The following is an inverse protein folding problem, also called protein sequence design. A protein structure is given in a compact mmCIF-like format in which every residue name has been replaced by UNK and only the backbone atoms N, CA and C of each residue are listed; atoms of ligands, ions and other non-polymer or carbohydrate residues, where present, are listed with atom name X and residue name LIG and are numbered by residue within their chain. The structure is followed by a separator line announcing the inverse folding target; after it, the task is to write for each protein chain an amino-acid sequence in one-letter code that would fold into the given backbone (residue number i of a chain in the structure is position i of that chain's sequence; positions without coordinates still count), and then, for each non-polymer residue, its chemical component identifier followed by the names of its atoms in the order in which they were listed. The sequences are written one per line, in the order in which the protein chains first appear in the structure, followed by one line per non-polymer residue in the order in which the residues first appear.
data_IF_695736040280
#
_entry.id   IF_695736040280
#
_cell.length_a   1.000
_cell.length_b   1.000
_cell.length_c   1.000
_cell.angle_alpha   90.00
_cell.angle_beta   90.00
_cell.angle_gamma   90.00
#
_symmetry.space_group_name_H-M   'P 1'
#
loop_
_entity.id
_entity.type
_entity.pdbx_description
1 polymer ?
#
# COMPACT_ATOMS: atom_id res chain seq x y z
N UNK A 1 20.07 0.25 -1.13
CA UNK A 1 19.60 1.72 -0.94
C UNK A 1 19.50 2.40 -1.95
N UNK A 2 20.47 3.28 -2.50
CA UNK A 2 19.76 4.44 -3.63
C UNK A 2 19.51 4.02 -4.81
N UNK A 3 19.93 2.67 -5.61
CA UNK A 3 19.73 2.07 -6.47
C UNK A 3 17.77 1.97 -7.05
N UNK A 4 17.34 1.96 -5.88
CA UNK A 4 15.73 2.19 -5.72
C UNK A 4 15.03 3.14 -5.86
N UNK A 5 16.11 4.30 -5.23
CA UNK A 5 15.21 5.59 -4.94
C UNK A 5 15.76 6.61 -6.33
N UNK A 6 17.05 6.09 -7.11
CA UNK A 6 17.53 6.77 -7.92
C UNK A 6 16.59 6.09 -8.80
N UNK A 7 16.49 5.10 -9.13
CA UNK A 7 15.65 4.33 -10.10
C UNK A 7 14.26 4.85 -10.30
N UNK A 8 13.29 5.53 -8.97
CA UNK A 8 11.95 5.39 -8.61
C UNK A 8 11.91 7.08 -8.79
N UNK A 9 12.51 7.68 -7.87
CA UNK A 9 12.23 9.33 -7.45
C UNK A 9 12.94 10.12 -8.35
N UNK A 10 13.78 9.87 -9.02
CA UNK A 10 14.74 10.98 -9.59
C UNK A 10 13.65 10.82 -11.11
N UNK A 11 12.85 10.47 -11.88
CA UNK A 11 12.48 10.32 -12.90
C UNK A 11 10.97 11.16 -12.47
N UNK A 12 10.47 10.79 -11.23
CA UNK A 12 9.16 11.49 -10.91
C UNK A 12 9.84 12.96 -10.27
N UNK A 13 10.52 13.24 -9.79
CA UNK A 13 10.83 14.76 -9.13
C UNK A 13 11.45 15.57 -11.14
N UNK A 14 12.24 14.95 -11.85
CA UNK A 14 12.46 15.40 -13.19
C UNK A 14 11.14 16.12 -13.55
N UNK A 15 10.18 14.99 -13.77
CA UNK A 15 8.78 15.21 -14.22
C UNK A 15 8.07 16.37 -13.69
N UNK A 16 8.11 16.37 -12.06
CA UNK A 16 7.67 17.09 -10.93
C UNK A 16 8.07 18.78 -11.72
N UNK A 17 9.57 18.75 -11.76
CA UNK A 17 10.45 20.04 -11.97
C UNK A 17 10.02 20.39 -13.55
N UNK A 18 9.62 19.79 -14.45
CA UNK A 18 9.89 20.06 -15.73
C UNK A 18 7.91 20.03 -16.16
N UNK A 19 6.76 19.91 -15.56
CA UNK A 19 5.54 20.34 -15.19
C UNK A 19 5.62 21.52 -14.87
N UNK A 20 6.20 21.61 -13.75
CA UNK A 20 5.98 23.36 -13.24
C UNK A 20 6.90 24.55 -13.60
N UNK A 21 8.01 23.98 -14.52
CA UNK A 21 8.50 25.18 -15.09
C UNK A 21 7.78 24.90 -16.51
N UNK A 22 6.71 24.39 -16.95
CA UNK A 22 6.05 24.74 -17.99
C UNK A 22 4.45 25.35 -17.44
N UNK A 23 4.66 26.01 -16.13
CA UNK A 23 3.43 26.57 -15.70
C UNK A 23 2.04 26.24 -15.11
N UNK A 24 2.64 24.65 -15.14
CA UNK A 24 1.55 23.97 -14.74
C UNK A 24 1.43 24.09 -13.11
N UNK A 25 -0.02 24.02 -12.09
CA UNK A 25 0.09 23.25 -11.10
C UNK A 25 0.66 21.70 -10.87
N UNK A 26 1.41 21.15 -9.86
CA UNK A 26 1.64 20.13 -9.59
C UNK A 26 1.92 19.82 -7.95
N UNK A 27 1.23 18.61 -7.98
CA UNK A 27 1.44 17.97 -5.95
C UNK A 27 1.96 16.95 -6.58
N UNK A 28 3.03 16.97 -5.96
CA UNK A 28 4.25 15.42 -5.96
C UNK A 28 4.37 14.62 -4.99
N UNK A 29 3.63 13.62 -4.63
CA UNK A 29 3.59 12.84 -3.41
C UNK A 29 4.60 12.13 -3.09
N UNK A 30 4.94 11.66 -2.39
CA UNK A 30 5.47 9.97 -2.01
C UNK A 30 5.32 9.87 -0.64
N UNK A 31 6.23 8.76 -0.08
CA UNK A 31 6.30 8.64 1.22
C UNK A 31 6.69 6.73 1.56
N UNK A 32 7.25 6.86 2.85
CA UNK A 32 7.68 5.49 3.58
C UNK A 32 7.07 4.96 3.59
N UNK A 33 6.36 3.08 3.21
CA UNK A 33 5.74 2.14 3.52
C UNK A 33 5.59 1.67 4.72
N UNK A 34 4.88 1.94 5.86
CA UNK A 34 6.28 1.84 7.29
C UNK A 34 5.30 0.31 8.30
N UNK A 35 3.81 -0.07 7.78
CA UNK A 35 3.33 -1.17 8.39
C UNK A 35 3.78 -2.53 7.84
N UNK A 36 3.83 -3.82 8.31
CA UNK A 36 3.69 -4.95 7.39
C UNK A 36 4.37 -5.80 8.27
N UNK A 37 4.86 -6.99 7.61
CA UNK A 37 5.76 -7.78 7.95
C UNK A 37 6.98 -7.72 8.10
N UNK A 38 7.54 -6.91 7.21
CA UNK A 38 9.04 -6.75 6.97
C UNK A 38 9.41 -5.83 8.20
N UNK A 39 8.69 -5.03 8.65
CA UNK A 39 8.88 -3.94 9.61
C UNK A 39 9.22 -4.86 11.04
N UNK A 40 8.12 -6.10 11.35
CA UNK A 40 7.59 -6.43 12.50
C UNK A 40 8.45 -7.51 12.53
N UNK A 41 9.32 -7.93 12.00
CA UNK A 41 10.73 -8.91 11.73
C UNK A 41 11.69 -7.97 12.01
N UNK A 42 12.04 -7.12 11.18
CA UNK A 42 13.26 -6.47 11.66
C UNK A 42 13.37 -5.49 13.05
N UNK A 43 12.35 -5.40 13.79
CA UNK A 43 11.99 -5.22 15.14
C UNK A 43 12.64 -6.45 16.06
N UNK A 44 12.22 -7.33 15.80
CA UNK A 44 12.10 -8.85 16.72
C UNK A 44 13.67 -8.89 16.12
N UNK A 45 14.39 -9.20 15.18
CA UNK A 45 15.69 -9.27 15.23
C UNK A 45 16.51 -8.57 16.05
N UNK A 46 16.31 -7.43 15.59
CA UNK A 46 17.19 -5.60 16.33
C UNK A 46 16.72 -5.98 17.76
N UNK A 47 15.78 -6.54 18.48
CA UNK A 47 15.23 -6.20 19.92
C UNK A 47 14.52 -4.71 20.09
N UNK A 48 13.87 -4.14 18.99
CA UNK A 48 13.33 -2.58 19.27
C UNK A 48 11.84 -2.42 19.11
N UNK A 49 11.55 -1.60 19.24
CA UNK A 49 10.04 -1.17 18.46
C UNK A 49 10.23 -1.19 17.00
N UNK A 50 8.68 -1.13 16.64
CA UNK A 50 8.31 -1.48 14.98
C UNK A 50 8.03 0.20 14.80
N UNK A 51 7.99 0.93 15.45
CA UNK A 51 7.96 2.27 15.62
C UNK A 51 9.73 2.97 15.63
N UNK A 52 10.47 2.15 16.34
CA UNK A 52 11.85 2.64 16.25
C UNK A 52 12.56 2.39 14.48
N UNK A 53 12.18 1.35 14.22
CA UNK A 53 12.66 0.77 13.28
C UNK A 53 11.99 2.16 11.98
N UNK A 54 10.70 2.31 11.63
CA UNK A 54 10.40 3.44 10.83
C UNK A 54 10.51 4.46 11.24
N UNK A 55 11.22 4.80 12.14
CA UNK A 55 11.76 6.55 12.42
C UNK A 55 13.43 6.68 11.61
N UNK A 56 13.62 5.20 11.96
CA UNK A 56 15.17 5.38 11.52
C UNK A 56 15.31 5.84 9.86
N UNK A 57 14.71 4.43 9.53
CA UNK A 57 14.09 4.41 8.19
C UNK A 57 13.83 5.26 7.05
N UNK A 58 12.49 6.19 7.55
CA UNK A 58 12.08 7.35 7.53
C UNK A 58 12.88 8.58 6.95
N UNK A 59 13.82 8.69 8.37
CA UNK A 59 14.62 9.94 8.32
C UNK A 59 15.91 9.46 7.15
N UNK A 60 16.37 8.19 7.37
CA UNK A 60 17.42 8.04 6.16
C UNK A 60 16.89 7.99 4.66
N UNK A 61 16.11 7.54 4.14
CA UNK A 61 14.89 7.54 3.00
C UNK A 61 14.76 9.11 2.52
N UNK A 62 14.25 10.53 3.36
CA UNK A 62 14.16 11.31 3.19
C UNK A 62 15.56 12.50 2.93
N UNK A 63 16.24 11.88 4.00
CA UNK A 63 17.69 12.46 3.09
C UNK A 63 18.36 11.70 2.22
N UNK A 64 17.98 10.37 1.76
CA UNK A 64 18.76 9.86 0.80
C UNK A 64 18.28 10.96 -0.63
N UNK A 65 16.89 11.28 -0.44
CA UNK A 65 16.02 11.89 -1.47
C UNK A 65 16.61 13.82 -1.48
N UNK A 66 17.30 14.32 -0.55
CA UNK A 66 17.25 15.54 -0.21
C UNK A 66 18.73 15.63 -1.34
N UNK A 67 20.13 14.48 -0.92
CA UNK A 67 20.87 14.23 -0.87
C UNK A 67 21.44 14.24 -2.65
N UNK A 68 19.77 13.08 -3.14
CA UNK A 68 19.66 12.94 -4.72
C UNK A 68 19.20 14.25 -5.27
N UNK A 69 19.31 15.93 -4.44
CA UNK A 69 18.13 16.91 -5.33
C UNK A 69 16.81 16.51 -5.41
N UNK A 70 16.34 15.82 -5.16
CA UNK A 70 15.06 15.43 -5.28
C UNK A 70 14.16 16.63 -4.53
N UNK A 71 12.92 17.37 -4.83
CA UNK A 71 11.99 18.56 -4.32
C UNK A 71 11.35 17.73 -3.23
N UNK A 72 11.37 16.61 -2.64
CA UNK A 72 10.53 15.80 -1.83
C UNK A 72 10.69 16.84 -0.41
N UNK A 73 9.50 17.23 0.49
CA UNK A 73 9.90 17.21 1.71
C UNK A 73 9.12 16.81 2.69
N UNK A 74 9.22 17.15 4.31
CA UNK A 74 8.31 16.23 4.78
C UNK A 74 7.15 17.38 5.55
N UNK A 75 7.45 18.45 5.07
CA UNK A 75 6.36 19.21 5.13
C UNK A 75 6.57 20.39 3.96
N UNK A 76 5.34 20.55 3.88
CA UNK A 76 4.45 21.85 2.58
C UNK A 76 5.40 22.95 2.64
N UNK A 77 5.83 23.38 1.98
CA UNK A 77 6.27 24.85 2.03
C UNK A 77 5.03 25.62 1.19
N UNK A 78 4.81 26.65 2.32
CA UNK A 78 3.27 27.24 1.52
C UNK A 78 4.01 28.61 0.29
N UNK A 79 5.02 28.72 0.40
CA UNK A 79 5.29 29.64 -0.94
C UNK A 79 4.80 29.41 -1.92
N UNK A 80 3.71 30.00 -2.59
CA UNK A 80 3.42 29.43 -4.41
C UNK A 80 2.39 27.92 -3.84
N UNK A 81 1.63 27.95 -2.58
CA UNK A 81 1.30 26.90 -1.97
C UNK A 81 -0.14 26.14 -3.47
N UNK A 82 -0.77 27.58 -3.91
CA UNK A 82 -1.69 27.78 -4.78
C UNK A 82 -1.26 27.02 -6.24
N UNK A 83 0.19 26.97 -6.36
CA UNK A 83 0.48 25.79 -7.80
C UNK A 83 0.87 24.48 -7.13
N UNK A 84 0.91 23.89 -6.00
CA UNK A 84 1.00 22.45 -5.70
C UNK A 84 1.69 22.46 -4.31
N UNK A 85 2.77 21.96 -4.79
CA UNK A 85 3.77 21.23 -4.40
C UNK A 85 4.52 19.81 -4.15
N UNK A 86 5.45 19.36 -3.46
CA UNK A 86 5.93 18.09 -3.03
C UNK A 86 5.92 17.91 -1.24
N UNK A 87 5.49 16.79 -1.32
CA UNK A 87 5.09 16.07 0.06
C UNK A 87 5.85 14.39 0.02
N UNK A 88 6.78 14.37 1.38
CA UNK A 88 7.45 12.95 1.48
C UNK A 88 6.41 12.80 2.66
N UNK A 89 6.07 12.06 3.02
CA UNK A 89 4.74 11.64 4.21
C UNK A 89 4.88 10.08 4.63
N UNK A 90 4.52 9.44 5.55
CA UNK A 90 4.35 8.32 6.20
C UNK A 90 3.38 7.53 6.39
N UNK A 91 3.36 6.24 6.48
CA UNK A 91 1.59 5.71 6.46
C UNK A 91 1.42 5.41 7.96
N UNK A 92 2.67 5.83 8.95
CA UNK A 92 2.37 5.50 10.44
C UNK A 92 1.86 7.34 10.89
N UNK A 93 1.66 8.59 9.21
CA UNK A 93 1.08 9.06 10.20
C UNK A 93 -0.25 9.47 10.53
N UNK A 94 -0.75 10.08 11.70
CA UNK A 94 -2.20 10.10 11.92
C UNK A 94 -3.47 10.18 11.28
N UNK A 95 -2.71 11.36 10.32
CA UNK A 95 -4.03 11.75 9.42
C UNK A 95 -3.99 10.65 8.26
N UNK A 96 -3.22 9.91 7.74
CA UNK A 96 -2.87 8.68 7.17
C UNK A 96 -4.15 7.74 7.48
N UNK A 97 -3.91 7.29 9.33
CA UNK A 97 -4.40 6.35 9.84
C UNK A 97 -5.97 6.78 9.60
N UNK A 98 -6.44 8.45 10.08
CA UNK A 98 -7.98 8.52 9.80
C UNK A 98 -8.36 8.45 8.32
N UNK A 99 -8.31 9.08 7.68
CA UNK A 99 -8.21 9.11 6.38
C UNK A 99 -8.44 7.70 5.71
N UNK A 100 -7.61 6.79 6.10
CA UNK A 100 -7.58 5.23 5.57
C UNK A 100 -8.86 4.74 6.60
N UNK A 101 -8.96 4.90 7.42
CA UNK A 101 -10.19 4.34 8.15
C UNK A 101 -12.10 4.72 7.57
N UNK A 102 -11.28 5.80 7.55
CA UNK A 102 -12.76 6.98 6.69
C UNK A 102 -12.95 6.20 5.09
N UNK A 103 -12.33 5.63 4.59
CA UNK A 103 -12.66 5.02 3.41
C UNK A 103 -12.94 3.45 3.90
N UNK A 104 -12.03 3.39 4.55
CA UNK A 104 -12.56 1.53 5.15
C UNK A 104 -14.09 1.51 5.53
N UNK A 105 -14.36 2.21 6.61
CA UNK A 105 -16.04 2.59 6.94
C UNK A 105 -16.73 3.12 5.68
N UNK A 106 -16.58 3.76 4.86
CA UNK A 106 -16.88 4.34 4.12
C UNK A 106 -17.05 3.18 2.17
N UNK A 107 -16.24 2.15 2.40
CA UNK A 107 -16.72 1.07 1.93
C UNK A 107 -17.21 -0.23 2.17
N UNK A 108 -17.48 -0.41 3.40
CA UNK A 108 -18.35 -1.23 4.44
C UNK A 108 -19.71 -0.84 4.39
N UNK A 109 -19.79 0.73 4.54
CA UNK A 109 -21.42 1.10 4.20
C UNK A 109 -21.77 0.89 2.89
N UNK A 110 -20.98 0.83 1.99
CA UNK A 110 -21.27 0.82 0.63
C UNK A 110 -21.57 -0.81 0.09
N UNK A 111 -21.86 -1.82 1.04
CA UNK A 111 -21.66 -3.43 0.90
C UNK A 111 -20.40 -3.75 -0.29
N UNK A 112 -19.63 -3.06 0.37
CA UNK A 112 -18.25 -3.15 -1.17
C UNK A 112 -17.43 -4.20 0.04
N UNK A 113 -16.95 -4.63 1.26
CA UNK A 113 -16.97 -5.47 2.32
C UNK A 113 -17.52 -6.39 2.18
N UNK A 114 -17.10 -7.67 2.40
CA UNK A 114 -17.52 -8.78 2.89
C UNK A 114 -16.92 -9.76 3.78
N UNK A 115 -17.52 -9.96 4.77
CA UNK A 115 -16.50 -11.47 5.71
C UNK A 115 -16.40 -12.57 4.74
N UNK A 116 -15.53 -12.91 4.78
CA UNK A 116 -14.80 -14.20 4.64
C UNK A 116 -14.09 -15.13 5.52
N UNK A 117 -13.94 -16.37 5.85
CA UNK A 117 -13.22 -17.25 6.22
C UNK A 117 -11.96 -17.40 5.41
N UNK A 118 -10.96 -17.80 6.21
CA UNK A 118 -9.38 -18.26 5.03
C UNK A 118 -8.85 -18.85 6.12
N UNK A 119 -8.43 -19.53 5.29
CA UNK A 119 -7.35 -20.59 6.21
C UNK A 119 -5.58 -19.99 6.23
N UNK A 120 -5.26 -19.71 7.83
CA UNK A 120 -4.02 -19.37 7.87
C UNK A 120 -3.08 -20.21 9.04
N UNK A 121 -1.65 -20.18 8.72
CA UNK A 121 -0.75 -21.13 9.63
C UNK A 121 -0.86 -20.01 11.50
N UNK A 122 -0.91 -20.78 12.11
CA UNK A 122 -0.66 -19.49 13.79
C UNK A 122 0.28 -20.92 14.08
N UNK A 123 0.92 -20.37 15.01
CA UNK A 123 1.90 -20.84 16.24
C UNK A 123 1.10 -20.94 17.14
N UNK A 124 0.98 -21.82 18.05
CA UNK A 124 0.86 -22.17 19.75
C UNK A 124 1.98 -22.35 20.66
N UNK A 125 1.48 -21.74 21.43
CA UNK A 125 2.72 -21.56 22.63
C UNK A 125 2.36 -22.69 23.76
N UNK A 126 3.18 -22.73 24.78
CA UNK A 126 3.13 -23.89 25.38
C UNK A 126 1.88 -23.77 26.64
N UNK A 127 1.46 -22.47 26.72
CA UNK A 127 -0.05 -22.14 27.39
C UNK A 127 -1.32 -22.31 26.32
N UNK A 128 -1.39 -22.37 25.23
CA UNK A 128 -1.97 -22.96 24.23
C UNK A 128 -2.62 -21.40 23.69
N UNK A 129 -2.13 -20.41 23.61
CA UNK A 129 -2.32 -19.44 23.09
C UNK A 129 -2.34 -19.38 21.49
N UNK A 130 -2.99 -18.43 20.69
CA UNK A 130 -2.55 -18.68 19.25
C UNK A 130 -2.39 -17.34 18.77
N UNK A 131 -0.75 -17.60 18.01
CA UNK A 131 -0.60 -16.37 16.66
C UNK A 131 -0.56 -16.53 15.85
N UNK A 132 -1.70 -15.73 14.64
CA UNK A 132 -1.58 -16.21 13.49
C UNK A 132 -0.49 -15.85 12.70
N UNK A 133 0.32 -16.35 11.49
CA UNK A 133 1.51 -16.19 11.44
C UNK A 133 1.11 -15.64 9.77
N UNK A 134 1.33 -13.91 9.51
CA UNK A 134 1.20 -13.68 8.05
C UNK A 134 1.98 -14.64 7.15
N UNK A 135 2.05 -14.62 6.07
CA UNK A 135 2.92 -15.23 4.80
C UNK A 135 3.87 -15.31 5.13
N UNK A 136 5.03 -14.09 5.39
CA UNK A 136 6.06 -14.45 5.89
C UNK A 136 6.84 -14.58 6.35
N UNK A 137 5.90 -14.77 7.56
CA UNK A 137 6.26 -15.87 9.17
C UNK A 137 6.31 -17.12 8.52
N UNK A 138 5.96 -18.06 7.52
CA UNK A 138 5.57 -19.09 7.25
C UNK A 138 6.69 -19.04 6.37
N UNK A 139 8.26 -20.20 6.36
CA UNK A 139 8.93 -20.57 5.51
C UNK A 139 8.94 -22.43 5.23
N UNK A 140 9.47 -22.60 4.05
CA UNK A 140 9.51 -23.93 3.91
C UNK A 140 9.94 -24.51 2.40
N UNK A 141 10.00 -25.67 2.31
CA UNK A 141 10.33 -26.02 0.91
C UNK A 141 9.46 -26.16 -0.33
N UNK A 142 9.97 -24.92 -1.10
CA UNK A 142 9.30 -24.32 -2.88
C UNK A 142 8.41 -25.48 -3.16
N UNK A 143 7.28 -25.88 -3.35
CA UNK A 143 6.52 -27.00 -4.14
C UNK A 143 6.98 -26.64 -5.56
N UNK A 144 7.57 -25.96 -5.97
CA UNK A 144 7.77 -25.71 -7.27
C UNK A 144 9.17 -26.04 -7.96
N UNK A 145 10.37 -25.75 -7.13
CA UNK A 145 11.76 -25.48 -7.23
C UNK A 145 12.77 -26.75 -6.13
N UNK A 146 12.02 -26.72 -5.57
CA UNK A 146 12.31 -27.27 -3.73
C UNK A 146 13.24 -26.66 -3.30
N UNK A 147 13.63 -24.90 -3.56
CA UNK A 147 14.26 -23.79 -2.12
C UNK A 147 13.81 -24.71 -1.26
N UNK A 148 14.65 -24.63 -0.10
CA UNK A 148 14.30 -25.08 1.30
C UNK A 148 13.99 -23.67 2.35
N UNK A 149 14.21 -22.71 1.79
CA UNK A 149 14.20 -20.89 2.51
C UNK A 149 13.01 -20.54 1.69
N UNK A 150 11.68 -21.04 0.88
CA UNK A 150 10.71 -20.43 0.35
C UNK A 150 9.96 -19.81 1.17
N UNK A 151 9.64 -18.38 0.89
CA UNK A 151 8.27 -18.03 2.00
C UNK A 151 6.96 -18.26 1.39
N UNK A 152 6.02 -17.95 2.17
CA UNK A 152 4.55 -18.68 2.33
C UNK A 152 4.21 -17.84 1.11
N UNK A 153 4.50 -16.88 0.23
CA UNK A 153 3.66 -15.98 -0.40
C UNK A 153 4.61 -15.86 -1.92
N UNK A 154 5.70 -16.23 -1.51
CA UNK A 154 6.56 -16.87 -2.70
C UNK A 154 7.95 -17.21 -2.82
N UNK A 155 8.47 -17.86 -3.95
CA UNK A 155 9.70 -18.23 -3.70
C UNK A 155 10.66 -17.64 -4.58
N UNK A 156 12.11 -17.00 -3.63
CA UNK A 156 12.94 -15.94 -3.94
C UNK A 156 13.79 -16.23 -4.82
N UNK A 157 13.72 -17.58 -4.97
CA UNK A 157 14.50 -18.25 -6.03
C UNK A 157 13.92 -18.72 -7.60
N UNK A 158 12.97 -19.07 -7.57
CA UNK A 158 12.05 -19.54 -8.78
C UNK A 158 11.18 -18.23 -9.21
N UNK A 159 10.76 -17.22 -8.41
CA UNK A 159 9.70 -16.41 -8.63
C UNK A 159 8.35 -16.92 -8.48
N UNK A 160 8.01 -17.94 -8.12
CA UNK A 160 6.62 -18.66 -8.24
C UNK A 160 5.89 -18.41 -7.15
N UNK A 161 4.79 -17.87 -7.48
CA UNK A 161 3.55 -17.49 -6.13
C UNK A 161 2.76 -18.80 -6.17
N UNK A 162 2.40 -18.85 -4.69
CA UNK A 162 1.74 -19.91 -4.37
C UNK A 162 1.20 -19.52 -2.63
N UNK A 163 -0.31 -20.39 -1.68
CA UNK A 163 -0.24 -19.92 -0.90
C UNK A 163 0.28 -20.73 0.04
N UNK A 164 0.34 -20.22 1.75
CA UNK A 164 1.35 -20.47 2.24
C UNK A 164 1.31 -22.19 2.87
N UNK A 165 -0.09 -22.89 2.90
CA UNK A 165 -0.44 -24.23 3.11
C UNK A 165 -0.15 -25.05 1.92
N UNK A 166 0.84 -24.63 0.62
CA UNK A 166 1.26 -25.39 -0.41
C UNK A 166 3.06 -25.61 -0.20
N UNK A 167 3.33 -25.00 0.40
CA UNK A 167 4.73 -25.27 1.23
C UNK A 167 5.21 -26.65 1.89
N UNK A 168 6.13 -27.24 1.05
CA UNK A 168 6.47 -28.37 2.02
C UNK A 168 7.31 -28.32 2.99
N UNK A 169 6.96 -29.21 4.53
CA UNK A 169 7.70 -29.10 5.60
C UNK A 169 7.96 -27.59 5.85
N UNK A 170 6.16 -26.83 6.17
CA UNK A 170 6.06 -25.59 6.61
C UNK A 170 6.32 -25.10 8.15
N UNK A 171 7.43 -24.23 8.59
CA UNK A 171 7.77 -23.75 9.74
C UNK A 171 7.69 -22.21 10.16
N UNK A 172 7.69 -21.72 11.78
CA UNK A 172 7.76 -20.73 11.73
C UNK A 172 8.91 -20.13 11.92
N UNK A 173 9.32 -18.94 10.70
CA UNK A 173 10.18 -18.39 10.80
C UNK A 173 10.86 -17.79 12.34
N UNK A 174 10.10 -16.92 12.82
CA UNK A 174 10.58 -16.75 14.12
C UNK A 174 10.91 -17.25 15.29
N UNK A 175 10.38 -18.49 15.20
CA UNK A 175 10.22 -19.96 15.74
C UNK A 175 10.29 -21.04 15.55
N UNK A 176 11.61 -22.00 14.92
CA UNK A 176 11.58 -22.22 14.31
C UNK A 176 11.13 -23.77 14.60
N UNK A 177 11.03 -24.07 16.21
CA UNK A 177 10.98 -24.97 17.01
C UNK A 177 9.14 -24.95 17.37
N UNK A 178 8.30 -23.99 17.28
CA UNK A 178 7.01 -23.62 17.30
C UNK A 178 6.16 -25.18 16.64
N UNK A 179 5.20 -25.34 17.47
CA UNK A 179 4.07 -26.28 16.61
C UNK A 179 3.47 -24.87 15.67
N UNK A 180 3.74 -25.68 14.48
CA UNK A 180 2.55 -24.33 13.72
C UNK A 180 0.77 -25.55 13.22
N UNK A 181 0.07 -25.04 12.84
CA UNK A 181 -1.31 -25.14 12.79
C UNK A 181 -1.76 -24.49 11.76
N UNK A 182 -2.88 -25.32 11.00
CA UNK A 182 -3.77 -24.22 10.44
C UNK A 182 -4.73 -23.66 11.12
N UNK A 183 -5.31 -22.73 11.05
CA UNK A 183 -7.02 -22.53 11.39
C UNK A 183 -7.44 -21.50 10.50
N UNK A 184 -9.42 -21.68 10.87
CA UNK A 184 -9.61 -20.41 10.26
C UNK A 184 -9.84 -19.12 10.98
N UNK A 185 -9.88 -18.08 9.99
CA UNK A 185 -9.58 -16.85 10.95
C UNK A 185 -10.83 -15.91 9.56
N UNK A 186 -11.21 -15.39 10.36
CA UNK A 186 -12.17 -14.41 9.13
C UNK A 186 -11.84 -12.85 9.49
N UNK A 187 -11.87 -12.49 7.77
CA UNK A 187 -10.94 -11.20 7.58
C UNK A 187 -12.08 -10.77 6.16
N UNK A 188 -12.76 -9.24 6.34
CA UNK A 188 -12.83 -8.46 5.07
C UNK A 188 -12.19 -8.19 3.55
N UNK A 189 -12.78 -8.64 2.68
CA UNK A 189 -12.72 -9.08 1.45
C UNK A 189 -13.46 -7.98 0.49
N UNK A 190 -12.79 -7.21 0.01
CA UNK A 190 -13.04 -6.50 -0.90
C UNK A 190 -13.72 -6.81 -2.35
N UNK A 191 -15.25 -6.50 -2.42
CA UNK A 191 -15.60 -7.34 -3.98
C UNK A 191 -15.10 -6.59 -4.98
N UNK A 192 -13.27 -6.74 -5.06
CA UNK A 192 -13.04 -6.22 -6.51
C UNK A 192 -13.28 -7.01 -7.67
N UNK A 193 -14.01 -8.29 -7.93
CA UNK A 193 -15.05 -8.33 -9.03
C UNK A 193 -15.78 -7.87 -9.74
N UNK A 194 -16.26 -7.35 -8.49
CA UNK A 194 -17.86 -6.26 -9.03
C UNK A 194 -17.13 -4.87 -10.23
N UNK A 195 -15.64 -4.98 -9.93
CA UNK A 195 -15.34 -3.87 -10.55
C UNK A 195 -14.59 -4.30 -12.49
N UNK A 196 -14.74 -5.52 -12.30
CA UNK A 196 -14.20 -6.38 -13.82
C UNK A 196 -14.39 -5.12 -15.00
N UNK A 197 -16.04 -4.97 -15.22
CA UNK A 197 -15.96 -4.31 -16.57
C UNK A 197 -15.43 -2.92 -16.52
N UNK A 198 -15.72 -1.92 -15.63
CA UNK A 198 -15.23 -0.55 -15.17
C UNK A 198 -13.49 -0.87 -15.33
N UNK A 199 -12.80 -1.43 -14.83
CA UNK A 199 -11.69 -1.95 -15.01
C UNK A 199 -10.90 -2.07 -16.60
N UNK A 200 -11.74 -3.31 -17.17
CA UNK A 200 -11.50 -3.08 -18.25
C UNK A 200 -12.19 -1.97 -19.79
N UNK A 201 -12.83 -1.11 -19.50
CA UNK A 201 -13.46 -0.26 -19.96
C UNK A 201 -11.86 0.97 -19.60
N UNK A 202 -11.63 0.94 -18.46
CA UNK A 202 -10.57 1.69 -17.91
C UNK A 202 -9.50 1.82 -18.61
N UNK A 203 -9.12 0.56 -18.80
CA UNK A 203 -7.95 -0.31 -19.47
C UNK A 203 -7.71 -0.07 -20.76
N UNK A 204 -8.75 -0.19 -21.33
CA UNK A 204 -9.26 -0.02 -22.97
C UNK A 204 -8.81 2.04 -23.21
N UNK A 205 -9.62 2.45 -22.86
CA UNK A 205 -8.88 3.88 -22.04
C UNK A 205 -7.86 4.51 -22.58
N UNK A 206 -7.10 3.74 -21.86
CA UNK A 206 -5.39 4.54 -21.34
C UNK A 206 -5.03 3.86 -22.59
N UNK A 207 -4.94 2.94 -23.61
CA UNK A 207 -4.51 1.83 -24.46
C UNK A 207 -3.26 2.72 -25.38
N UNK A 208 -3.42 4.16 -25.56
CA UNK A 208 -2.60 4.91 -26.00
C UNK A 208 -1.86 5.99 -25.36
N UNK A 209 -1.72 5.81 -23.90
CA UNK A 209 -1.04 6.21 -22.84
C UNK A 209 -0.58 5.47 -21.95
N UNK A 210 -0.79 4.18 -21.59
CA UNK A 210 0.05 3.60 -21.11
C UNK A 210 1.12 2.80 -21.38
N UNK A 211 2.43 2.63 -20.98
CA UNK A 211 3.14 1.97 -21.02
C UNK A 211 3.08 0.38 -21.69
N UNK A 212 4.00 -0.27 -23.23
CA UNK A 212 3.46 -1.60 -23.55
C UNK A 212 3.45 -2.37 -22.14
N UNK A 213 4.23 -2.35 -21.01
CA UNK A 213 4.31 -3.31 -20.38
C UNK A 213 3.63 -3.57 -19.00
N UNK A 214 2.81 -2.04 -18.66
CA UNK A 214 1.53 -1.81 -18.33
C UNK A 214 0.66 -2.93 -18.53
N UNK A 215 0.44 -2.31 -19.97
CA UNK A 215 -0.98 -2.32 -20.70
C UNK A 215 -0.67 -3.97 -20.66
N UNK A 216 0.16 -4.69 -21.11
CA UNK A 216 0.06 -6.40 -20.86
C UNK A 216 -0.08 -6.81 -19.52
N UNK A 217 0.67 -6.09 -18.63
CA UNK A 217 0.30 -6.71 -16.75
C UNK A 217 -0.98 -6.58 -16.89
N UNK A 218 -1.46 -5.46 -16.96
CA UNK A 218 -2.91 -5.10 -16.52
C UNK A 218 -4.34 -6.23 -17.59
N UNK A 219 -3.97 -6.79 -18.71
CA UNK A 219 -4.93 -7.43 -19.80
C UNK A 219 -4.03 -8.53 -19.14
N UNK A 220 -3.51 -9.00 -18.77
CA UNK A 220 -3.30 -10.42 -18.30
C UNK A 220 -4.36 -10.80 -17.01
N UNK A 221 -3.92 -9.84 -16.14
CA UNK A 221 -5.00 -9.57 -14.92
C UNK A 221 -6.14 -9.73 -15.13
N UNK A 222 -6.79 -8.53 -16.02
CA UNK A 222 -7.98 -8.75 -16.27
C UNK A 222 -8.79 -10.16 -16.95
N UNK A 223 -7.71 -10.85 -17.65
CA UNK A 223 -7.78 -11.66 -18.51
C UNK A 223 -8.31 -13.21 -17.23
N UNK A 224 -7.45 -13.41 -16.53
CA UNK A 224 -7.83 -14.53 -15.31
C UNK A 224 -8.85 -14.17 -14.22
N UNK A 225 -9.76 -13.01 -14.56
CA UNK A 225 -11.14 -12.48 -13.43
C UNK A 225 -10.15 -12.09 -12.53
N UNK A 226 -10.74 -11.13 -12.06
CA UNK A 226 -10.91 -10.50 -10.55
C UNK A 226 -11.73 -10.92 -9.95
N UNK A 227 -10.73 -11.08 -8.28
CA UNK A 227 -11.33 -12.26 -6.95
C UNK A 227 -11.57 -11.39 -6.10
N UNK A 228 -12.10 -11.38 -5.28
CA UNK A 228 -12.54 -10.84 -3.71
C UNK A 228 -10.72 -10.50 -3.36
N UNK A 229 -10.79 -9.50 -2.51
CA UNK A 229 -9.31 -9.41 -2.15
C UNK A 229 -9.26 -9.26 -0.22
N UNK A 230 -8.58 -9.87 0.46
CA UNK A 230 -8.71 -9.32 1.79
C UNK A 230 -7.80 -8.30 2.30
N UNK A 231 -8.71 -7.46 2.87
CA UNK A 231 -8.23 -6.05 3.08
C UNK A 231 -7.73 -5.79 4.43
N UNK A 232 -7.93 -7.29 5.30
CA UNK A 232 -7.60 -7.15 6.72
C UNK A 232 -6.46 -7.89 6.61
N UNK A 233 -5.89 -8.34 8.04
CA UNK A 233 -4.26 -9.21 8.42
C UNK A 233 -4.54 -9.17 9.85
N UNK A 234 -4.24 -10.85 10.29
CA UNK A 234 -4.25 -11.05 11.99
C UNK A 234 -2.61 -10.25 12.12
N UNK A 235 -2.27 -9.06 12.04
CA UNK A 235 -1.61 -8.44 12.52
C UNK A 235 -1.50 -7.25 13.47
N UNK A 236 -0.92 -7.00 14.63
CA UNK A 236 -1.04 -6.11 15.15
C UNK A 236 -0.20 -4.86 15.14
N UNK A 237 1.02 -4.93 13.93
CA UNK A 237 1.43 -3.70 13.86
C UNK A 237 1.13 -3.37 12.21
N UNK A 238 0.26 -2.23 11.97
CA UNK A 238 -0.53 -1.40 11.32
C UNK A 238 -1.87 -0.74 11.44
N UNK A 239 -2.29 -0.38 10.59
CA UNK A 239 -4.32 0.31 11.27
C UNK A 239 -4.58 -0.32 11.68
N UNK A 240 -5.69 -0.32 13.08
CA UNK A 240 -6.44 -1.02 13.49
C UNK A 240 -7.97 -1.14 12.87
N UNK A 241 -8.80 -2.16 12.43
CA UNK A 241 -9.62 -1.96 11.85
C UNK A 241 -10.68 -1.24 12.54
N UNK A 242 -11.19 -0.22 12.09
CA UNK A 242 -12.18 0.67 12.41
C UNK A 242 -13.65 0.26 13.16
N UNK A 243 -14.10 -1.07 13.80
CA UNK A 243 -15.09 -1.76 13.69
C UNK A 243 -14.96 -2.10 15.31
N UNK A 244 -15.85 -1.44 16.08
CA UNK A 244 -15.94 -1.55 17.48
C UNK A 244 -17.27 -3.19 18.23
N UNK A 245 -15.85 -4.15 17.82
CA UNK A 245 -16.09 -5.62 18.08
C UNK A 245 -15.03 -6.40 18.13
N UNK A 246 -15.22 -7.06 18.95
CA UNK A 246 -13.67 -7.87 19.94
C UNK A 246 -13.15 -8.89 18.76
N UNK A 247 -14.01 -9.26 17.50
CA UNK A 247 -13.68 -10.36 16.20
C UNK A 247 -12.43 -9.44 15.51
N UNK A 248 -12.60 -7.94 15.49
CA UNK A 248 -11.66 -7.33 14.92
C UNK A 248 -10.43 -7.23 15.84
N UNK A 249 -10.64 -7.25 16.89
CA UNK A 249 -9.48 -6.41 17.69
C UNK A 249 -7.91 -7.42 17.43
N UNK A 250 -7.12 -6.86 17.32
CA UNK A 250 -5.52 -7.36 16.86
C UNK A 250 -5.59 -7.96 15.47
N UNK A 251 -6.34 -7.60 14.73
CA UNK A 251 -6.46 -6.99 13.20
C UNK A 251 -6.27 -5.58 12.32
N UNK A 252 -4.82 -5.56 11.49
CA UNK A 252 -5.13 -4.84 11.19
C UNK A 252 -5.70 -4.27 9.91
N UNK A 253 -5.96 -3.45 8.94
CA UNK A 253 -5.48 -3.16 7.71
C UNK A 253 -4.62 -3.55 6.64
N UNK A 254 -4.59 -4.20 5.41
CA UNK A 254 -3.91 -5.00 5.26
C UNK A 254 -2.51 -3.93 4.44
N UNK A 255 -1.76 -3.87 4.76
CA UNK A 255 -0.71 -2.57 3.93
C UNK A 255 -0.71 -1.93 2.67
N UNK A 256 -1.11 -3.34 1.51
CA UNK A 256 -1.51 -2.99 0.61
C UNK A 256 -2.10 -2.03 -0.20
N UNK A 257 -3.15 -2.17 0.99
CA UNK A 257 -4.55 -1.57 0.23
C UNK A 257 -4.42 -0.34 1.18
N UNK A 258 -3.71 -0.18 2.22
CA UNK A 258 -3.87 1.60 3.07
C UNK A 258 -2.63 2.59 2.58
N UNK A 259 -1.64 1.70 2.15
CA UNK A 259 0.28 2.39 1.65
C UNK A 259 -0.66 2.98 0.15
N UNK A 260 -1.24 2.57 -0.84
CA UNK A 260 -1.63 3.36 -1.62
C UNK A 260 -2.29 4.40 -1.51
N UNK A 261 -3.23 4.52 -0.86
CA UNK A 261 -4.13 6.00 -0.14
C UNK A 261 -3.11 7.19 0.56
N UNK A 262 -1.83 6.57 0.97
CA UNK A 262 -1.04 7.54 0.94
C UNK A 262 -0.63 8.94 -0.05
N UNK A 263 -1.12 8.47 -1.04
CA UNK A 263 -1.31 9.51 -2.43
C UNK A 263 -2.35 10.71 -2.35
N UNK A 264 -3.48 10.08 -1.52
CA UNK A 264 -4.78 10.67 -1.55
C UNK A 264 -4.13 11.39 0.11
N UNK A 265 -4.10 11.10 0.88
CA UNK A 265 -3.37 10.99 2.55
C UNK A 265 -2.46 12.14 1.89
N UNK A 266 -1.80 12.75 0.89
CA UNK A 266 -0.67 13.81 0.73
C UNK A 266 -1.61 15.09 0.23
N UNK A 267 -2.66 14.87 -0.54
CA UNK A 267 -3.46 15.49 -1.56
C UNK A 267 -4.25 16.46 0.12
N UNK A 268 -4.91 15.58 0.66
CA UNK A 268 -5.75 16.26 2.02
C UNK A 268 -4.62 17.31 2.56
N UNK A 269 -3.47 16.80 3.29
CA UNK A 269 -2.35 17.16 4.08
C UNK A 269 -2.28 18.44 3.16
N UNK A 270 -1.88 18.43 2.08
CA UNK A 270 -1.72 20.08 1.44
C UNK A 270 -3.28 20.68 1.38
N UNK A 271 -4.30 20.10 1.16
CA UNK A 271 -5.42 20.88 1.19
C UNK A 271 -6.00 21.38 2.77
N UNK A 272 -5.74 20.41 3.66
CA UNK A 272 -5.41 21.55 5.17
C UNK A 272 -4.69 22.68 5.27
N UNK A 273 -3.12 22.62 4.82
CA UNK A 273 -2.03 23.56 4.87
C UNK A 273 -2.91 25.00 3.65
N UNK A 274 -3.25 24.44 3.00
CA UNK A 274 -3.80 25.72 1.72
C UNK A 274 -5.03 26.06 2.36
N UNK A 275 -6.38 25.39 3.05
CA UNK A 275 -7.08 25.99 3.84
C UNK A 275 -6.65 27.00 5.04
N UNK A 276 -5.87 27.04 5.36
CA UNK A 276 -4.74 27.48 6.47
C UNK A 276 -4.84 28.74 5.99
N UNK A 277 -4.32 28.65 4.93
CA UNK A 277 -4.21 30.09 4.40
C UNK A 277 -4.95 31.05 3.60
N UNK A 278 -6.32 30.04 3.35
CA UNK A 278 -7.10 30.27 2.06
C UNK A 278 -8.31 29.59 2.68
N UNK A 279 -9.40 29.67 3.91
CA UNK A 279 -10.34 29.04 4.40
C UNK A 279 -11.59 28.68 3.80
N UNK A 280 -12.02 29.56 2.66
CA UNK A 280 -12.65 29.27 1.81
C UNK A 280 -12.86 28.38 0.86
N UNK A 281 -11.46 27.46 1.03
CA UNK A 281 -10.86 26.52 -0.04
C UNK A 281 -11.22 25.21 1.04
N UNK A 282 -11.67 25.14 1.64
CA UNK A 282 -11.43 23.23 2.60
C UNK A 282 -11.11 22.61 1.91
N UNK A 283 -12.28 22.15 0.76
CA UNK A 283 -11.96 20.98 -0.31
C UNK A 283 -11.02 21.29 -1.45
N UNK A 284 -10.05 21.93 -1.32
CA UNK A 284 -8.74 22.22 -2.13
C UNK A 284 -8.32 20.58 -2.99
N UNK A 285 -8.55 19.74 -1.78
CA UNK A 285 -8.11 18.35 -2.21
C UNK A 285 -8.56 17.62 -3.75
N UNK A 286 -9.69 18.30 -4.03
CA UNK A 286 -10.63 17.46 -4.89
C UNK A 286 -9.96 18.35 -6.32
N UNK A 287 -9.21 19.15 -6.48
CA UNK A 287 -9.02 19.76 -7.58
C UNK A 287 -7.40 18.97 -7.95
N UNK A 288 -7.10 17.43 -7.49
CA UNK A 288 -5.71 16.69 -7.42
C UNK A 288 -6.46 15.34 -7.74
N UNK A 289 -8.05 15.42 -7.22
CA UNK A 289 -8.38 13.83 -7.23
C UNK A 289 -10.00 13.42 -8.13
N UNK A 290 -10.71 14.49 -8.23
CA UNK A 290 -11.94 14.84 -8.94
C UNK A 290 -11.85 15.46 -10.51
N UNK A 291 -12.08 14.98 -11.23
CA UNK A 291 -12.47 15.66 -12.87
C UNK A 291 -13.67 16.51 -12.36
N UNK A 292 -13.11 17.87 -12.71
CA UNK A 292 -14.41 19.01 -13.10
C UNK A 292 -14.32 19.36 -14.48
N UNK A 293 -15.62 19.69 -14.80
CA UNK A 293 -15.62 20.55 -16.15
C UNK A 293 -14.59 21.58 -16.46
N UNK A 294 -14.07 21.18 -17.10
CA UNK A 294 -13.04 22.70 -17.88
C UNK A 294 -11.41 22.35 -17.08
N UNK A 295 -11.61 21.49 -16.56
CA UNK A 295 -10.40 21.12 -15.67
C UNK A 295 -9.21 19.59 -16.32
N UNK A 296 -8.34 19.74 -16.56
CA UNK A 296 -7.67 19.00 -17.11
C UNK A 296 -6.67 17.98 -15.74
N UNK A 297 -7.02 17.53 -15.68
CA UNK A 297 -6.46 16.45 -14.11
C UNK A 297 -5.58 15.44 -14.87
N UNK A 298 -4.19 15.03 -14.57
CA UNK A 298 -4.02 13.92 -14.86
C UNK A 298 -2.84 13.53 -13.60
N UNK A 299 -3.30 12.31 -13.60
CA UNK A 299 -2.24 11.17 -12.38
C UNK A 299 -0.78 10.57 -13.48
N UNK A 300 -0.18 11.10 -12.55
CA UNK A 300 1.11 10.19 -13.30
C UNK A 300 2.07 9.28 -11.85
N UNK A 301 1.79 8.15 -11.73
CA UNK A 301 2.91 7.03 -11.24
C UNK A 301 4.16 6.79 -11.42
N UNK A 302 4.94 6.98 -10.95
CA UNK A 302 6.20 6.27 -10.72
C UNK A 302 6.20 5.06 -9.96
N UNK A 303 6.38 3.87 -10.02
CA UNK A 303 6.43 2.63 -9.63
C UNK A 303 7.19 1.38 -10.26
N UNK A 304 7.56 0.61 -9.37
CA UNK A 304 7.68 -0.91 -9.77
C UNK A 304 6.55 -1.67 -10.35
N UNK A 305 6.68 -2.42 -11.48
CA UNK A 305 6.30 -3.63 -12.13
C UNK A 305 5.09 -4.20 -10.85
N UNK A 306 5.99 -4.18 -9.98
CA UNK A 306 4.69 -5.27 -8.61
C UNK A 306 3.90 -4.33 -8.17
N UNK A 307 4.17 -3.28 -8.34
CA UNK A 307 3.02 -2.33 -7.97
C UNK A 307 1.64 -1.84 -8.51
N UNK A 308 2.14 -2.36 -9.79
CA UNK A 308 1.03 -2.12 -10.81
C UNK A 308 -0.50 -2.08 -10.72
N UNK A 309 -1.00 -3.93 -9.87
CA UNK A 309 -2.09 -4.37 -9.81
C UNK A 309 -2.67 -3.42 -8.34
N UNK A 310 -1.45 -3.04 -7.36
CA UNK A 310 -2.56 -2.50 -6.22
C UNK A 310 -2.97 -0.98 -6.58
N UNK A 311 -1.96 -0.28 -7.35
CA UNK A 311 -2.57 1.00 -7.78
C UNK A 311 -4.08 0.91 -8.67
N UNK A 312 -4.22 -0.05 -9.79
CA UNK A 312 -5.51 -0.53 -10.35
C UNK A 312 -6.75 -1.09 -9.97
N UNK A 313 -6.39 -1.54 -8.44
CA UNK A 313 -7.72 -1.90 -7.65
C UNK A 313 -7.91 -1.59 -6.24
N UNK A 314 -7.07 -0.28 -6.02
CA UNK A 314 -6.77 -0.13 -4.19
C UNK A 314 -6.86 1.36 -4.46
N UNK A 315 -6.20 1.82 -5.03
CA UNK A 315 -6.58 3.54 -5.52
C UNK A 315 -7.67 3.81 -5.35
N UNK A 316 -8.83 4.59 -4.90
CA UNK A 316 -9.43 5.58 -5.11
C UNK A 316 -9.07 6.19 -6.65
N UNK A 317 -9.47 5.84 -7.78
CA UNK A 317 -9.63 6.73 -8.93
C UNK A 317 -10.48 7.98 -9.09
N UNK A 318 -10.11 8.42 -9.66
CA UNK A 318 -11.61 9.55 -9.66
C UNK A 318 -12.07 9.10 -10.48
N UNK A 319 -13.64 9.14 -10.11
CA UNK A 319 -14.50 8.60 -10.99
C UNK A 319 -14.83 9.39 -12.17
N UNK A 320 -14.85 9.58 -13.51
CA UNK A 320 -15.03 10.52 -14.54
C UNK A 320 -16.34 11.21 -14.06
#
# INVERSE_FOLDING_TARGET
MYKRQAGNSLPADIQYKYERARGRKVLMCSGSDEHGTPITVTAEEKGITPQSVVDEFHTINAKALVDLGCSWSQNIDTRGIEYGGSLYNRTTDIRHKEIVQEIFMQLLEQDLLQKQTMQQYCEIDTEGNVKFLPDRYVVGICPVCGNEEARGDQCDSCGSTYEAHELNSPKSKSNPNAKIEIRDTDHLFYKLNEFQDDLEKHSQSRQKIWKPNVRAMTKNWLNMGLRPRAVTRDLEWGIDVPIDDTEWTNKSIYVWFEAVQGYYTCARIWAEKFASEHPDKENAWENWWINKPNQSLRHIYFMGKDNIPCLLYTSPSPRD
#
